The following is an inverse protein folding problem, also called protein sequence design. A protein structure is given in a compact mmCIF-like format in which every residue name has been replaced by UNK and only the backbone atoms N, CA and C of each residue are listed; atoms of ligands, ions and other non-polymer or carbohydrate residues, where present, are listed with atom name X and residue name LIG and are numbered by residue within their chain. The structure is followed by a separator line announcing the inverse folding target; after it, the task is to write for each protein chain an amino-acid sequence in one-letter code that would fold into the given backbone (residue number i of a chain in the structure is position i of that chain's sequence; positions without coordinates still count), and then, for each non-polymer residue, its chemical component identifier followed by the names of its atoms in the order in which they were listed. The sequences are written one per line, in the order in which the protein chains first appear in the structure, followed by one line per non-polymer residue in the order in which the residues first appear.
data_IF_719578286551
#
_entry.id   IF_719578286551
#
_cell.length_a   1.000
_cell.length_b   1.000
_cell.length_c   1.000
_cell.angle_alpha   90.00
_cell.angle_beta   90.00
_cell.angle_gamma   90.00
#
_symmetry.space_group_name_H-M   'P 1'
#
loop_
_entity.id
_entity.type
_entity.pdbx_description
1 polymer ?
#
# COMPACT_ATOMS: atom_id res chain seq x y z
N UNK A 1 19.49 18.83 -9.63
CA UNK A 1 20.01 20.26 -9.41
C UNK A 1 19.26 21.26 -10.39
N UNK A 2 18.43 22.14 -9.59
CA UNK A 2 18.59 22.98 -8.56
C UNK A 2 17.83 24.58 -8.14
N UNK A 3 17.55 24.76 -6.91
CA UNK A 3 16.74 25.35 -6.34
C UNK A 3 15.87 24.56 -5.25
N UNK A 4 16.77 24.33 -4.01
CA UNK A 4 16.21 23.76 -2.92
C UNK A 4 15.94 25.45 -2.58
N UNK A 5 14.72 25.54 -2.40
CA UNK A 5 14.06 26.94 -1.65
C UNK A 5 14.48 27.40 -0.23
N UNK A 6 14.86 28.55 -0.18
CA UNK A 6 15.79 29.10 0.59
C UNK A 6 14.84 28.46 1.79
N UNK A 7 15.09 27.55 3.33
CA UNK A 7 14.81 27.21 4.19
C UNK A 7 14.24 28.33 4.81
N UNK A 8 13.23 29.21 5.48
CA UNK A 8 12.74 29.91 6.37
C UNK A 8 13.38 30.17 7.91
N UNK A 9 13.68 31.41 7.59
CA UNK A 9 14.67 31.61 8.64
C UNK A 9 13.67 31.25 10.19
N UNK A 10 12.60 31.23 10.43
CA UNK A 10 11.78 30.77 11.34
C UNK A 10 11.88 29.68 11.42
N UNK A 11 11.82 28.70 10.51
CA UNK A 11 12.11 27.46 10.59
C UNK A 11 13.53 26.73 11.13
N UNK A 12 14.86 27.22 10.56
CA UNK A 12 15.91 27.48 11.08
C UNK A 12 16.39 27.36 12.42
N UNK A 13 15.47 28.72 12.78
CA UNK A 13 15.58 28.89 14.47
C UNK A 13 14.64 27.78 15.30
N UNK A 14 13.80 27.24 14.96
CA UNK A 14 12.92 26.68 15.75
C UNK A 14 13.46 25.40 16.56
N UNK A 15 13.16 25.21 17.56
CA UNK A 15 13.12 24.26 18.06
C UNK A 15 12.55 22.81 18.49
N UNK A 16 11.34 22.93 17.60
CA UNK A 16 10.15 21.99 17.90
C UNK A 16 10.89 20.73 17.49
N UNK A 17 10.09 19.19 18.50
CA UNK A 17 10.67 17.81 18.23
C UNK A 17 10.15 17.75 17.07
N UNK A 18 8.92 18.34 16.44
CA UNK A 18 8.69 17.92 14.44
C UNK A 18 8.82 19.17 13.90
N UNK A 19 9.61 19.27 12.53
CA UNK A 19 9.06 20.61 11.76
C UNK A 19 9.56 20.25 10.30
N UNK A 20 7.83 20.20 9.69
CA UNK A 20 8.07 19.83 7.92
C UNK A 20 7.79 21.40 6.96
N UNK A 21 8.31 20.91 5.99
CA UNK A 21 8.13 22.38 4.68
C UNK A 21 7.05 21.74 3.83
N UNK A 22 6.23 22.63 3.22
CA UNK A 22 5.26 22.31 2.69
C UNK A 22 5.68 23.50 1.39
N UNK A 23 5.43 23.65 0.17
CA UNK A 23 5.44 24.85 -0.89
C UNK A 23 4.71 26.22 -0.23
N UNK A 24 3.69 26.41 0.25
CA UNK A 24 3.11 27.18 0.77
C UNK A 24 4.06 27.44 2.14
N UNK A 25 5.09 27.37 3.15
CA UNK A 25 5.03 27.46 4.34
C UNK A 25 5.99 26.21 5.17
N UNK A 26 5.40 26.42 6.05
CA UNK A 26 6.28 25.10 6.68
C UNK A 26 5.28 24.93 8.39
N UNK A 27 4.94 23.46 8.79
CA UNK A 27 4.74 23.38 9.93
C UNK A 27 5.39 22.94 11.42
N UNK A 28 4.85 23.28 12.48
CA UNK A 28 5.56 22.96 13.71
C UNK A 28 4.69 21.95 14.16
N UNK A 29 5.01 21.12 14.56
CA UNK A 29 4.55 20.05 15.81
C UNK A 29 5.19 20.57 16.99
N UNK A 30 4.19 20.11 18.50
CA UNK A 30 4.72 19.92 19.79
C UNK A 30 3.78 19.28 20.83
N UNK A 31 3.79 19.02 21.57
CA UNK A 31 3.20 18.52 22.93
C UNK A 31 2.84 19.57 23.52
N UNK A 32 1.62 19.79 23.78
CA UNK A 32 1.20 20.88 24.75
C UNK A 32 -0.07 20.64 25.54
N UNK A 33 -0.38 20.97 26.62
CA UNK A 33 -1.32 20.91 27.58
C UNK A 33 -2.56 21.70 27.82
N UNK A 34 -4.14 21.57 27.24
CA UNK A 34 -5.21 22.04 27.26
C UNK A 34 -5.41 22.49 28.52
N UNK A 35 -6.48 23.68 28.42
CA UNK A 35 -6.69 24.41 29.68
C UNK A 35 -7.80 23.22 31.03
N UNK A 36 -7.69 21.91 30.49
CA UNK A 36 -8.17 21.00 31.31
C UNK A 36 -7.72 19.54 32.36
N UNK A 37 -6.34 20.48 31.81
CA UNK A 37 -4.76 18.98 32.21
C UNK A 37 -4.48 18.18 31.38
N UNK A 38 -5.42 17.76 30.02
CA UNK A 38 -5.24 16.91 29.43
C UNK A 38 -3.99 17.16 28.32
N UNK A 39 -3.14 16.36 28.40
CA UNK A 39 -2.04 16.53 27.00
C UNK A 39 -2.84 16.31 25.76
N UNK A 40 -1.79 17.14 24.40
CA UNK A 40 -2.70 17.10 23.07
C UNK A 40 -1.44 17.53 22.37
N UNK A 41 -1.49 17.19 21.07
CA UNK A 41 -1.02 17.41 20.27
C UNK A 41 -1.33 19.24 19.62
N UNK A 42 -0.01 20.39 19.44
CA UNK A 42 -0.56 21.47 18.59
C UNK A 42 0.29 21.43 17.29
N UNK A 43 -0.11 21.30 16.70
CA UNK A 43 0.59 21.77 15.03
C UNK A 43 -0.39 22.97 14.54
N UNK A 44 0.94 24.02 14.39
CA UNK A 44 0.95 25.25 14.13
C UNK A 44 1.50 25.54 12.07
N UNK A 45 0.90 25.78 10.89
CA UNK A 45 1.29 26.16 10.44
C UNK A 45 1.73 27.58 9.91
N UNK A 46 3.41 27.72 9.50
CA UNK A 46 3.67 29.40 9.16
C UNK A 46 3.68 29.50 7.71
N UNK A 47 2.83 30.27 7.48
CA UNK A 47 2.68 31.24 5.61
C UNK A 47 3.59 32.16 6.00
N UNK A 48 4.33 32.72 7.09
CA UNK A 48 5.11 33.77 7.23
C UNK A 48 5.81 34.05 8.50
N UNK A 49 6.69 34.78 8.79
CA UNK A 49 7.41 34.67 9.98
C UNK A 49 6.60 35.01 11.55
N UNK A 50 5.36 36.11 11.92
CA UNK A 50 5.12 36.24 12.44
C UNK A 50 3.69 35.84 13.40
N UNK A 51 3.14 34.90 12.82
CA UNK A 51 2.20 34.11 13.67
C UNK A 51 1.81 33.10 12.84
N UNK A 52 1.03 31.90 13.28
CA UNK A 52 0.84 30.61 12.85
C UNK A 52 -0.92 31.01 11.78
N UNK A 53 -0.65 30.60 10.88
CA UNK A 53 -1.63 30.77 9.57
C UNK A 53 -2.83 29.69 10.00
N UNK A 54 -2.76 28.96 10.31
CA UNK A 54 -3.67 27.86 10.73
C UNK A 54 -2.76 27.13 12.55
N UNK A 55 -4.00 26.56 12.95
CA UNK A 55 -3.87 26.05 14.48
C UNK A 55 -4.50 24.86 14.73
N UNK A 56 -4.24 23.83 14.40
CA UNK A 56 -4.56 22.38 15.00
C UNK A 56 -4.17 21.88 16.15
N UNK A 57 -5.19 21.45 17.09
CA UNK A 57 -5.45 20.97 18.13
C UNK A 57 -5.74 19.53 18.17
N UNK A 58 -5.68 18.55 18.42
CA UNK A 58 -6.26 17.18 18.86
C UNK A 58 -4.93 15.85 19.63
N UNK A 59 -5.78 14.95 19.89
CA UNK A 59 -4.71 13.83 20.64
C UNK A 59 -3.80 13.16 19.74
N UNK A 60 -3.06 12.82 19.99
CA UNK A 60 -1.88 12.59 18.98
C UNK A 60 -2.34 11.37 18.15
N UNK A 61 -3.11 10.74 18.35
CA UNK A 61 -4.04 9.80 17.54
C UNK A 61 -4.92 10.09 16.59
N UNK A 62 -5.63 11.20 16.60
CA UNK A 62 -6.29 12.04 16.17
C UNK A 62 -5.56 13.22 15.09
N UNK A 63 -4.66 13.51 15.60
CA UNK A 63 -3.87 14.57 14.73
C UNK A 63 -4.32 14.34 12.97
N UNK A 64 -3.43 13.28 12.82
CA UNK A 64 -3.41 13.26 11.13
C UNK A 64 -5.02 13.33 10.53
N UNK A 65 -6.25 12.77 11.41
CA UNK A 65 -7.38 12.82 10.26
C UNK A 65 -7.97 14.76 10.90
N UNK A 66 -7.23 15.48 11.87
CA UNK A 66 -7.75 17.03 11.58
C UNK A 66 -6.79 17.74 10.73
N UNK A 67 -5.26 16.97 10.45
CA UNK A 67 -4.42 17.56 9.44
C UNK A 67 -5.01 17.38 8.39
N UNK A 68 -5.31 16.42 7.66
CA UNK A 68 -5.37 15.86 6.16
C UNK A 68 -4.27 15.35 6.06
N UNK A 69 -3.22 14.94 6.67
CA UNK A 69 -2.04 14.36 6.23
C UNK A 69 -1.25 13.34 7.15
N UNK A 70 -0.70 12.33 6.73
CA UNK A 70 -0.18 11.60 8.25
C UNK A 70 1.23 12.02 8.89
N UNK A 71 1.31 11.77 10.10
CA UNK A 71 2.50 11.43 10.96
C UNK A 71 2.86 9.94 10.79
N UNK A 72 4.41 10.43 10.63
CA UNK A 72 4.97 9.17 10.30
C UNK A 72 5.28 8.65 12.12
N UNK A 73 5.35 7.18 12.20
CA UNK A 73 5.66 7.27 13.40
C UNK A 73 7.10 6.83 14.77
N UNK A 74 8.22 7.64 13.36
CA UNK A 74 8.95 8.33 14.20
C UNK A 74 8.82 9.40 14.56
N UNK A 75 7.72 10.45 14.03
CA UNK A 75 7.13 11.51 14.03
C UNK A 75 6.41 11.79 15.57
N UNK A 76 5.65 10.53 15.36
CA UNK A 76 4.74 10.50 16.64
C UNK A 76 5.79 9.99 17.98
N UNK A 77 6.51 9.22 17.80
CA UNK A 77 7.32 8.42 18.81
C UNK A 77 8.09 10.29 19.10
N UNK A 78 8.52 11.09 18.75
CA UNK A 78 9.02 12.25 18.57
C UNK A 78 8.18 13.25 20.00
N UNK A 79 6.85 13.17 19.26
CA UNK A 79 5.92 13.75 19.67
C UNK A 79 6.04 13.66 21.41
N UNK A 80 5.12 12.04 21.02
CA UNK A 80 5.03 11.54 22.43
C UNK A 80 6.08 11.56 23.55
N UNK A 81 7.15 11.39 23.61
CA UNK A 81 8.80 11.94 23.99
C UNK A 81 8.91 13.12 24.36
N UNK A 82 8.59 14.01 23.64
CA UNK A 82 8.52 15.34 23.81
C UNK A 82 8.22 16.14 25.02
N UNK A 83 9.27 16.97 25.72
CA UNK A 83 8.38 17.80 27.05
C UNK A 83 7.06 18.89 27.10
N UNK A 84 5.53 18.89 27.27
CA UNK A 84 5.30 19.44 26.70
C UNK A 84 4.99 21.12 26.98
N UNK A 85 5.05 21.71 25.96
CA UNK A 85 5.07 23.33 25.81
C UNK A 85 3.69 23.72 26.81
N UNK A 86 4.23 24.46 28.04
CA UNK A 86 3.20 25.09 28.96
C UNK A 86 2.67 26.15 28.52
N UNK A 87 3.50 26.79 27.29
CA UNK A 87 3.47 27.92 26.53
C UNK A 87 2.22 28.24 25.95
N UNK A 88 1.25 27.44 25.88
CA UNK A 88 0.13 27.22 24.67
C UNK A 88 -0.50 28.40 24.55
N UNK A 89 -0.55 29.44 23.56
CA UNK A 89 -1.66 30.22 22.76
C UNK A 89 -2.08 30.11 22.05
N UNK A 90 -3.11 29.99 22.34
CA UNK A 90 -4.48 29.88 21.42
C UNK A 90 -4.18 31.21 20.58
N UNK A 91 -3.93 31.15 19.03
CA UNK A 91 -3.83 31.91 18.35
C UNK A 91 -5.25 32.14 17.54
N UNK A 92 -5.75 33.28 16.81
CA UNK A 92 -6.44 33.72 15.95
C UNK A 92 -6.00 33.53 14.79
N UNK A 93 -6.29 32.14 13.92
CA UNK A 93 -5.58 31.71 12.58
C UNK A 93 -6.69 32.22 11.24
N UNK A 94 -6.23 32.50 10.46
CA UNK A 94 -5.88 33.07 9.25
C UNK A 94 -6.95 32.65 7.99
N UNK A 95 -6.48 31.11 8.63
CA UNK A 95 -7.05 30.14 7.63
C UNK A 95 -7.75 29.47 8.84
N UNK A 96 -9.13 28.40 8.11
CA UNK A 96 -9.21 27.17 8.71
C UNK A 96 -8.96 26.27 8.37
N UNK A 97 -8.77 25.15 9.50
CA UNK A 97 -7.81 23.72 9.08
C UNK A 97 -9.21 23.00 8.03
N UNK A 98 -9.82 22.87 7.80
CA UNK A 98 -10.36 22.63 6.63
C UNK A 98 -10.06 22.89 4.92
N UNK A 99 -9.54 24.64 5.26
CA UNK A 99 -9.18 25.04 3.96
C UNK A 99 -7.36 24.44 3.85
N UNK A 100 -7.11 24.26 4.53
CA UNK A 100 -5.24 22.99 4.62
C UNK A 100 -5.85 21.65 3.56
N UNK A 101 -6.62 21.27 3.99
CA UNK A 101 -6.88 20.06 3.68
C UNK A 101 -7.22 20.47 2.10
N UNK A 102 -7.90 20.87 1.55
CA UNK A 102 -7.97 21.79 0.02
C UNK A 102 -7.19 21.91 -0.71
N UNK A 103 -6.24 22.45 -0.10
CA UNK A 103 -5.18 22.80 -0.74
C UNK A 103 -4.16 22.42 -0.59
N UNK A 104 -3.29 21.84 -1.83
CA UNK A 104 -2.04 21.01 -1.55
C UNK A 104 -0.90 21.59 -1.37
N UNK A 105 -0.99 22.84 -1.61
CA UNK A 105 0.52 23.92 -0.55
C UNK A 105 0.59 23.75 0.39
N UNK A 106 0.12 23.44 0.48
CA UNK A 106 -0.04 23.58 2.60
C UNK A 106 0.31 22.49 3.25
N UNK A 107 0.15 21.30 2.42
CA UNK A 107 0.45 19.80 2.80
C UNK A 107 1.58 19.74 2.67
N UNK A 108 2.48 18.53 3.21
CA UNK A 108 3.52 17.90 2.58
C UNK A 108 3.65 16.86 1.27
N UNK A 109 4.68 16.80 0.47
CA UNK A 109 4.64 16.08 -0.17
C UNK A 109 6.03 15.16 -0.63
N UNK A 110 6.39 14.36 -0.96
CA UNK A 110 7.11 13.68 -0.98
C UNK A 110 8.50 14.38 -0.51
N UNK A 111 9.19 14.95 -0.97
CA UNK A 111 10.15 15.59 -1.10
C UNK A 111 10.45 16.95 -0.03
N UNK A 112 9.08 17.25 0.55
CA UNK A 112 9.25 17.78 1.71
C UNK A 112 10.15 17.76 2.64
N UNK A 113 11.01 18.50 3.15
CA UNK A 113 12.48 18.19 4.16
C UNK A 113 11.53 18.30 5.63
N UNK A 114 11.73 17.63 6.05
CA UNK A 114 11.49 17.19 7.68
C UNK A 114 12.65 16.65 8.62
N UNK A 115 12.42 17.83 9.67
CA UNK A 115 13.42 17.86 10.76
C UNK A 115 12.85 17.16 12.22
N UNK A 116 13.55 16.77 12.29
CA UNK A 116 12.88 15.52 13.80
C UNK A 116 13.86 16.33 14.83
N UNK A 117 13.74 16.59 16.15
CA UNK A 117 14.62 16.82 16.84
C UNK A 117 15.84 16.25 17.59
N UNK A 118 16.98 15.94 17.63
CA UNK A 118 17.72 14.70 17.15
C UNK A 118 18.37 13.89 16.12
N UNK A 119 17.98 14.21 15.09
CA UNK A 119 17.71 13.78 13.65
C UNK A 119 19.07 14.52 12.59
N UNK A 120 18.96 13.34 11.57
CA UNK A 120 19.81 14.22 10.57
C UNK A 120 18.49 14.72 9.54
N UNK A 121 18.36 15.46 9.46
CA UNK A 121 17.33 15.71 8.10
C UNK A 121 17.02 14.82 7.37
N UNK A 122 15.67 14.29 6.67
CA UNK A 122 15.19 13.44 5.59
C UNK A 122 13.93 14.68 4.80
N UNK A 123 13.40 13.60 4.07
CA UNK A 123 12.15 13.74 3.00
C UNK A 123 10.81 12.76 4.19
N UNK A 124 9.74 13.54 3.74
CA UNK A 124 8.36 13.14 4.28
C UNK A 124 8.30 11.65 3.26
N UNK A 125 8.67 11.80 2.28
CA UNK A 125 8.80 10.50 1.41
C UNK A 125 8.95 9.37 1.94
N UNK A 126 10.48 9.46 2.05
CA UNK A 126 11.51 8.27 3.36
C UNK A 126 10.99 7.93 4.29
N UNK A 127 10.39 9.21 5.09
CA UNK A 127 9.62 8.38 6.46
C UNK A 127 8.47 7.55 6.35
N UNK A 128 7.43 7.99 5.31
CA UNK A 128 6.43 7.60 5.27
C UNK A 128 6.95 5.91 4.30
N UNK A 129 7.60 5.81 3.59
CA UNK A 129 8.53 4.65 3.09
C UNK A 129 9.17 3.57 4.68
N UNK A 130 9.50 4.13 5.17
CA UNK A 130 10.51 3.56 6.11
C UNK A 130 9.64 3.33 7.53
N UNK A 131 8.55 3.26 7.22
CA UNK A 131 7.47 2.53 8.41
C UNK A 131 6.15 2.60 7.72
N UNK A 132 5.89 1.21 6.91
CA UNK A 132 4.87 1.48 5.99
C UNK A 132 3.53 0.89 7.50
N UNK A 133 2.43 0.89 7.09
CA UNK A 133 1.20 0.61 7.76
C UNK A 133 1.17 -1.11 7.55
N UNK A 134 1.26 -1.75 8.70
CA UNK A 134 0.51 -2.95 9.19
C UNK A 134 -0.27 -3.91 8.01
N UNK A 135 -1.15 -2.79 7.62
CA UNK A 135 -1.98 -3.17 6.32
C UNK A 135 -2.47 -2.01 5.51
N UNK A 136 -2.40 -1.24 4.14
CA UNK A 136 -3.03 -0.59 3.51
C UNK A 136 -4.51 -1.73 3.18
N UNK A 137 -5.66 -1.31 2.95
CA UNK A 137 -6.83 -1.57 1.95
C UNK A 137 -7.53 -0.03 1.51
N UNK A 138 -7.76 -0.99 0.39
CA UNK A 138 -8.22 0.43 -0.73
C UNK A 138 -9.35 -0.08 -1.47
N UNK A 139 -10.47 0.19 -1.23
CA UNK A 139 -12.18 0.58 -1.94
C UNK A 139 -11.74 1.10 -3.30
N UNK A 140 -11.98 0.00 -4.67
CA UNK A 140 -11.49 0.16 -5.76
C UNK A 140 -12.47 1.56 -6.29
N UNK A 141 -13.86 1.04 -5.72
CA UNK A 141 -14.88 1.86 -6.66
C UNK A 141 -15.17 3.68 -5.84
N UNK A 142 -14.67 3.60 -4.45
CA UNK A 142 -14.64 5.14 -3.23
C UNK A 142 -13.80 5.73 -2.94
N UNK A 143 -12.01 5.17 -3.78
CA UNK A 143 -11.36 5.81 -3.58
C UNK A 143 -10.59 6.06 -2.24
N UNK A 144 -11.64 4.75 -1.11
CA UNK A 144 -11.52 5.54 0.04
C UNK A 144 -10.35 4.21 0.69
N UNK A 145 -9.50 4.32 1.53
CA UNK A 145 -8.31 3.47 1.86
C UNK A 145 -7.99 3.44 3.37
N UNK A 146 -8.28 2.29 4.01
CA UNK A 146 -8.01 1.97 5.53
C UNK A 146 -6.78 1.80 5.36
N UNK A 147 -5.91 2.41 6.90
CA UNK A 147 -4.10 2.03 6.87
C UNK A 147 -4.57 1.15 8.74
N UNK A 148 -4.11 0.46 9.24
CA UNK A 148 -3.39 0.06 10.17
C UNK A 148 -2.24 0.19 10.69
N UNK A 149 -1.92 1.56 11.34
CA UNK A 149 -0.63 1.59 11.28
C UNK A 149 -0.17 0.82 12.69
N UNK A 150 -0.97 0.62 13.65
CA UNK A 150 0.08 -0.23 14.77
C UNK A 150 -1.53 -0.99 15.58
N UNK A 151 -0.58 -1.84 16.71
CA UNK A 151 -1.56 -2.63 17.02
C UNK A 151 -0.82 -2.96 18.49
N UNK A 152 -1.68 -2.64 19.49
CA UNK A 152 -1.15 -2.57 21.03
C UNK A 152 -2.29 -3.45 22.01
N UNK A 153 -1.51 -4.69 22.40
CA UNK A 153 -2.47 -5.45 23.52
C UNK A 153 -2.94 -4.30 24.81
N UNK A 154 -4.18 -4.89 25.00
CA UNK A 154 -4.93 -3.99 25.69
C UNK A 154 -5.71 -5.15 26.27
N UNK A 155 -6.11 -5.10 27.88
CA UNK A 155 -6.84 -6.15 28.57
C UNK A 155 -8.13 -5.14 28.53
N UNK A 156 -9.21 -6.46 28.40
CA UNK A 156 -10.82 -6.01 27.91
C UNK A 156 -11.26 -5.87 29.62
N UNK A 157 -11.78 -4.69 30.00
CA UNK A 157 -12.43 -3.86 31.02
C UNK A 157 -13.47 -4.73 31.50
N UNK A 158 -14.53 -5.90 30.91
CA UNK A 158 -15.35 -6.31 31.28
C UNK A 158 -15.26 -7.75 30.62
N UNK A 159 -14.18 -8.33 30.47
CA UNK A 159 -14.26 -10.07 30.20
C UNK A 159 -13.49 -10.57 31.66
N UNK A 160 -13.47 -11.81 31.48
CA UNK A 160 -12.35 -12.38 32.16
C UNK A 160 -11.14 -12.28 31.78
N UNK A 161 -10.10 -11.96 33.22
CA UNK A 161 -9.31 -11.66 33.32
C UNK A 161 -8.26 -12.35 32.04
N UNK A 162 -8.44 -13.46 31.72
CA UNK A 162 -7.69 -13.87 30.86
C UNK A 162 -7.84 -13.63 29.05
N UNK A 163 -9.24 -12.28 28.60
CA UNK A 163 -9.17 -12.16 27.48
C UNK A 163 -8.51 -10.77 27.01
N UNK A 164 -6.99 -10.90 26.21
CA UNK A 164 -6.60 -9.89 25.76
C UNK A 164 -7.56 -9.69 24.49
N UNK A 165 -7.27 -8.03 24.07
CA UNK A 165 -7.76 -7.31 22.71
C UNK A 165 -6.33 -7.13 22.11
N UNK A 166 -6.12 -6.88 20.67
CA UNK A 166 -5.07 -5.96 20.11
C UNK A 166 -6.16 -4.38 20.08
N UNK A 167 -5.80 -3.54 20.33
CA UNK A 167 -6.41 -1.99 20.47
C UNK A 167 -5.39 -1.77 19.01
N UNK A 168 -6.01 -1.52 17.78
CA UNK A 168 -5.76 -0.89 16.49
C UNK A 168 -5.42 0.39 16.43
N UNK A 169 -4.14 1.14 15.81
CA UNK A 169 -4.20 2.70 15.57
C UNK A 169 -4.38 2.16 14.08
N UNK A 170 -4.92 3.32 13.63
CA UNK A 170 -5.91 3.56 12.00
C UNK A 170 -6.37 4.67 11.58
N UNK A 171 -5.55 4.60 10.30
CA UNK A 171 -5.91 6.03 9.10
C UNK A 171 -7.14 5.51 8.66
N UNK A 172 -7.80 6.79 7.92
CA UNK A 172 -8.82 6.08 6.56
C UNK A 172 -8.75 7.52 6.09
N UNK A 173 -8.34 7.63 4.87
CA UNK A 173 -7.97 8.31 3.56
C UNK A 173 -9.06 8.22 2.73
N UNK A 174 -9.82 9.84 1.82
CA UNK A 174 -10.46 9.57 0.97
C UNK A 174 -9.61 10.58 0.15
N UNK A 175 -9.70 10.58 -1.65
CA UNK A 175 -8.67 11.30 -2.17
C UNK A 175 -7.36 11.95 -1.89
N UNK A 176 -6.93 11.04 -1.21
CA UNK A 176 -5.45 11.02 -0.87
C UNK A 176 -5.45 11.81 0.42
N UNK A 177 -6.29 12.44 1.07
CA UNK A 177 -6.34 13.20 2.53
C UNK A 177 -7.05 12.43 4.06
N UNK A 178 -6.14 12.20 4.72
CA UNK A 178 -6.62 11.52 5.80
C UNK A 178 -7.74 12.51 6.59
N UNK A 179 -8.88 11.71 6.60
CA UNK A 179 -10.01 11.91 7.10
C UNK A 179 -10.27 11.10 8.43
N UNK A 180 -9.94 10.16 8.57
CA UNK A 180 -10.21 9.90 10.00
C UNK A 180 -8.95 9.45 10.22
N UNK A 181 -8.30 9.58 11.77
CA UNK A 181 -6.91 8.50 12.52
C UNK A 181 -7.69 8.54 13.87
N UNK A 182 -7.28 7.08 14.72
CA UNK A 182 -7.94 6.99 15.81
C UNK A 182 -7.14 5.44 16.07
N UNK A 183 -7.54 5.61 17.65
CA UNK A 183 -7.00 4.49 18.16
C UNK A 183 -8.39 3.39 19.39
N UNK A 184 -9.30 3.58 18.77
CA UNK A 184 -10.58 2.97 19.31
C UNK A 184 -10.93 1.50 18.81
N UNK A 185 -10.69 1.14 17.31
CA UNK A 185 -11.00 -0.28 16.85
C UNK A 185 -10.11 -1.19 17.90
N UNK A 186 -11.06 -2.37 18.10
CA UNK A 186 -10.34 -3.51 19.17
C UNK A 186 -10.55 -4.93 17.89
N UNK A 187 -9.69 -5.85 18.45
CA UNK A 187 -9.65 -6.92 17.37
C UNK A 187 -9.73 -8.23 18.82
N UNK A 188 -9.65 -9.64 18.70
CA UNK A 188 -9.01 -10.26 19.54
C UNK A 188 -7.85 -10.68 19.69
N UNK A 189 -7.07 -10.98 20.51
CA UNK A 189 -5.85 -10.88 20.49
C UNK A 189 -4.78 -11.99 19.60
N UNK A 190 -5.34 -12.84 19.31
CA UNK A 190 -5.13 -13.99 18.45
C UNK A 190 -5.26 -13.37 16.70
N UNK A 191 -5.85 -12.00 16.38
CA UNK A 191 -5.98 -11.95 15.05
C UNK A 191 -5.19 -11.43 14.55
N UNK A 192 -4.54 -11.40 13.46
CA UNK A 192 -3.33 -10.91 12.82
C UNK A 192 -4.11 -9.41 12.36
N UNK A 193 -2.71 -8.45 13.43
CA UNK A 193 -3.54 -7.06 12.68
C UNK A 193 -3.18 -6.55 11.31
N UNK A 194 -2.73 -7.55 10.72
CA UNK A 194 -3.11 -7.45 8.92
C UNK A 194 -4.03 -7.66 8.39
N UNK A 195 -5.28 -8.99 8.74
CA UNK A 195 -5.81 -9.53 8.54
C UNK A 195 -7.38 -8.42 7.66
N UNK A 196 -8.16 -9.01 7.15
CA UNK A 196 -9.51 -8.39 6.72
C UNK A 196 -10.37 -8.27 7.65
N UNK A 197 -10.29 -9.04 8.77
CA UNK A 197 -11.11 -8.77 10.01
C UNK A 197 -10.41 -7.62 10.53
N UNK A 198 -9.45 -7.05 11.05
CA UNK A 198 -8.88 -5.79 11.28
C UNK A 198 -9.27 -4.75 10.72
N UNK A 199 -9.45 -4.83 8.94
CA UNK A 199 -10.20 -3.77 8.53
C UNK A 199 -11.47 -3.52 8.73
N UNK A 200 -11.91 -4.51 8.75
CA UNK A 200 -13.27 -4.75 8.92
C UNK A 200 -13.85 -4.28 10.41
N UNK A 201 -12.99 -4.32 11.56
CA UNK A 201 -13.14 -4.04 12.38
C UNK A 201 -12.88 -2.45 12.82
N UNK A 202 -11.94 -1.46 12.23
CA UNK A 202 -11.93 -0.02 11.99
C UNK A 202 -13.10 0.42 11.07
N UNK A 203 -13.38 -0.22 10.20
CA UNK A 203 -14.99 -0.33 9.65
C UNK A 203 -16.04 0.07 10.42
N UNK A 204 -16.44 -1.10 11.33
CA UNK A 204 -17.17 -0.80 12.21
C UNK A 204 -16.67 -0.20 13.03
N UNK A 205 -15.65 0.45 13.64
CA UNK A 205 -15.51 1.53 14.98
C UNK A 205 -16.08 2.80 13.99
N UNK A 206 -15.94 2.85 12.68
CA UNK A 206 -16.39 4.30 12.24
C UNK A 206 -17.93 4.53 11.88
N UNK A 207 -18.77 3.62 11.72
CA UNK A 207 -20.09 3.15 11.42
C UNK A 207 -20.70 3.61 12.85
N UNK A 208 -20.09 3.23 13.87
CA UNK A 208 -20.73 3.17 15.27
C UNK A 208 -20.73 5.07 15.96
N UNK A 209 -21.93 5.02 16.27
CA UNK A 209 -21.93 6.65 17.08
C UNK A 209 -21.21 7.47 17.87
N UNK A 210 -20.68 8.45 17.63
CA UNK A 210 -19.66 8.88 18.23
C UNK A 210 -20.16 10.04 19.39
N UNK A 211 -19.45 9.83 20.50
CA UNK A 211 -19.98 11.40 21.35
C UNK A 211 -19.43 12.32 20.80
N UNK A 212 -18.55 12.67 20.55
CA UNK A 212 -17.67 13.63 19.84
C UNK A 212 -18.37 14.32 18.52
N UNK A 213 -18.10 15.33 18.25
CA UNK A 213 -18.49 15.93 16.81
C UNK A 213 -17.63 15.59 16.20
N UNK A 214 -18.48 15.40 15.02
CA UNK A 214 -17.39 14.95 13.66
C UNK A 214 -17.00 16.37 13.07
N UNK A 215 -15.77 16.63 12.47
CA UNK A 215 -15.26 17.63 11.65
C UNK A 215 -16.33 17.89 10.53
N UNK A 216 -16.59 19.11 10.03
CA UNK A 216 -17.59 18.96 8.43
C UNK A 216 -16.57 18.18 7.45
N UNK A 217 -15.06 17.93 7.24
CA UNK A 217 -14.79 17.29 6.57
C UNK A 217 -15.09 15.53 6.66
N UNK A 218 -14.84 15.25 8.18
CA UNK A 218 -15.55 13.75 8.65
C UNK A 218 -17.09 13.43 8.41
N UNK A 219 -17.75 14.27 8.37
CA UNK A 219 -19.66 14.32 7.71
C UNK A 219 -19.44 14.90 6.74
N UNK A 220 -18.59 15.42 5.90
CA UNK A 220 -18.97 15.26 4.21
C UNK A 220 -18.61 13.49 3.73
N UNK A 221 -17.68 13.05 4.63
CA UNK A 221 -17.14 11.76 3.84
C UNK A 221 -18.22 10.84 4.23
N UNK A 222 -18.29 10.86 5.64
CA UNK A 222 -19.64 9.91 5.59
C UNK A 222 -21.15 10.87 4.69
N UNK A 223 -21.48 10.99 4.66
CA UNK A 223 -22.64 11.43 3.97
C UNK A 223 -22.29 11.72 2.43
N UNK A 224 -21.38 11.23 1.89
CA UNK A 224 -20.86 11.24 0.53
C UNK A 224 -21.06 9.81 0.41
N UNK A 225 -21.99 8.91 1.10
CA UNK A 225 -22.16 7.47 0.72
C UNK A 225 -21.14 6.58 1.05
N UNK A 226 -19.84 6.69 1.46
CA UNK A 226 -19.09 5.57 1.96
C UNK A 226 -19.38 4.45 2.73
N UNK A 227 -20.10 3.41 1.56
CA UNK A 227 -20.55 1.91 1.62
C UNK A 227 -19.81 1.47 3.04
N UNK A 228 -19.22 1.85 3.66
CA UNK A 228 -19.32 1.07 5.06
C UNK A 228 -19.46 0.33 5.42
N UNK A 229 -20.90 0.15 5.41
CA UNK A 229 -21.83 -0.89 6.06
C UNK A 229 -21.78 -1.83 5.25
N UNK A 230 -21.70 -2.03 3.67
CA UNK A 230 -21.32 -3.45 3.03
C UNK A 230 -20.15 -4.07 2.50
N UNK A 231 -18.77 -3.61 3.76
CA UNK A 231 -17.19 -4.08 3.69
C UNK A 231 -17.96 -5.19 5.10
N UNK A 232 -18.31 -4.85 6.24
CA UNK A 232 -18.67 -5.58 7.42
C UNK A 232 -19.84 -6.71 7.21
N UNK A 233 -20.89 -6.16 6.29
CA UNK A 233 -21.91 -7.97 6.08
C UNK A 233 -21.25 -8.80 5.35
N UNK A 234 -21.98 -9.85 6.05
CA UNK A 234 -21.62 -11.30 5.38
C UNK A 234 -22.40 -11.65 3.91
N UNK A 235 -21.88 -11.76 3.02
CA UNK A 235 -22.34 -12.06 1.90
C UNK A 235 -21.86 -12.81 1.54
N UNK A 236 -22.63 -13.59 0.36
CA UNK A 236 -22.39 -14.41 -0.23
C UNK A 236 -21.26 -14.24 -1.79
N UNK A 237 -20.67 -14.82 -1.74
CA UNK A 237 -19.88 -15.14 -2.93
C UNK A 237 -20.37 -15.10 -4.35
N UNK A 238 -20.31 -14.07 -5.25
CA UNK A 238 -20.79 -13.69 -6.57
C UNK A 238 -19.81 -13.68 -7.65
N UNK A 239 -20.16 -13.86 -8.78
CA UNK A 239 -19.57 -13.52 -9.86
C UNK A 239 -19.02 -11.54 -9.72
N UNK A 240 -17.61 -11.62 -10.17
CA UNK A 240 -16.67 -10.18 -9.81
C UNK A 240 -16.48 -10.48 -8.24
N UNK A 241 -16.64 -11.06 -7.29
CA UNK A 241 -16.43 -11.37 -5.44
C UNK A 241 -14.84 -11.25 -5.77
N UNK A 242 -13.66 -10.64 -5.20
CA UNK A 242 -12.79 -11.33 -4.56
C UNK A 242 -12.19 -11.80 -3.56
N UNK A 243 -11.62 -12.92 -3.56
CA UNK A 243 -11.68 -14.21 -3.03
C UNK A 243 -10.27 -14.22 -2.53
N UNK A 244 -9.72 -14.96 -1.48
CA UNK A 244 -8.86 -15.76 -0.80
C UNK A 244 -9.15 -16.79 -0.85
N UNK A 245 -8.67 -18.03 -1.23
CA UNK A 245 -8.28 -19.84 -1.74
C UNK A 245 -7.03 -19.84 -0.89
N UNK A 246 -7.48 -20.81 0.16
CA UNK A 246 -6.81 -21.40 0.71
C UNK A 246 -6.08 -22.66 0.28
N UNK A 247 -4.44 -22.95 -0.10
CA UNK A 247 -3.72 -23.32 -0.60
C UNK A 247 -3.75 -25.15 0.40
N UNK A 248 -3.49 -26.01 -0.68
CA UNK A 248 -2.95 -27.53 0.43
C UNK A 248 -2.24 -26.88 0.88
N UNK A 249 -2.22 -28.36 1.86
CA UNK A 249 -1.18 -27.91 3.10
C UNK A 249 0.70 -27.77 2.81
N UNK A 250 0.94 -27.12 2.79
CA UNK A 250 2.06 -26.36 2.48
C UNK A 250 2.41 -25.48 1.55
N UNK A 251 1.72 -25.09 0.79
CA UNK A 251 1.62 -24.53 0.18
C UNK A 251 0.88 -23.05 0.43
N UNK A 252 1.25 -22.11 -0.80
CA UNK A 252 0.97 -20.43 -0.18
C UNK A 252 -0.96 -20.69 -0.59
N UNK A 253 -1.47 -19.65 -0.16
CA UNK A 253 -3.29 -19.24 -0.68
C UNK A 253 -2.59 -18.57 -1.68
N UNK A 254 -3.76 -18.00 -2.31
CA UNK A 254 -3.85 -17.09 -3.30
C UNK A 254 -5.40 -16.54 -3.16
N UNK A 255 -4.85 -14.91 -3.86
CA UNK A 255 -5.91 -14.86 -4.02
C UNK A 255 -6.25 -13.99 -5.72
N UNK A 256 -7.83 -13.64 -5.93
CA UNK A 256 -7.99 -13.45 -7.27
C UNK A 256 -9.35 -12.82 -7.45
N UNK A 257 -10.18 -13.33 -8.56
CA UNK A 257 -11.51 -12.71 -8.85
C UNK A 257 -12.38 -13.75 -9.84
N UNK A 258 -13.82 -14.18 -9.09
CA UNK A 258 -14.48 -14.74 -9.25
C UNK A 258 -15.28 -14.62 -10.41
N UNK A 259 -14.89 -15.84 -11.50
CA UNK A 259 -15.32 -14.87 -12.58
C UNK A 259 -17.00 -16.20 -13.15
N UNK A 260 -17.00 -17.38 -12.75
CA UNK A 260 -18.51 -17.57 -12.61
C UNK A 260 -18.31 -19.07 -10.98
N UNK A 261 -19.95 -18.81 -10.58
CA UNK A 261 -20.19 -19.99 -9.70
C UNK A 261 -20.65 -21.28 -10.18
N UNK A 262 -20.43 -21.79 -10.11
CA UNK A 262 -20.94 -23.83 -10.48
C UNK A 262 -21.90 -24.06 -9.08
N UNK A 263 -22.90 -24.78 -9.51
CA UNK A 263 -24.01 -25.59 -8.72
C UNK A 263 -23.46 -26.85 -9.22
N UNK A 264 -23.11 -27.78 -8.30
CA UNK A 264 -23.17 -29.11 -8.92
C UNK A 264 -23.36 -30.15 -7.40
N UNK A 265 -24.26 -30.82 -8.20
CA UNK A 265 -25.06 -31.72 -6.96
C UNK A 265 -24.97 -31.64 -5.73
N UNK A 266 -25.36 -30.70 -5.07
CA UNK A 266 -25.22 -30.73 -4.01
C UNK A 266 -23.92 -29.71 -3.04
N UNK A 267 -22.49 -29.35 -4.23
CA UNK A 267 -21.82 -28.55 -3.84
C UNK A 267 -21.65 -27.10 -5.12
N UNK A 268 -20.80 -26.20 -4.16
CA UNK A 268 -20.40 -25.14 -4.88
C UNK A 268 -19.16 -25.03 -5.45
N UNK A 269 -19.10 -24.87 -6.75
CA UNK A 269 -17.17 -24.65 -7.09
C UNK A 269 -17.80 -23.22 -7.57
N UNK A 270 -16.63 -22.39 -7.16
CA UNK A 270 -15.90 -21.02 -7.76
C UNK A 270 -14.81 -21.32 -8.73
N UNK A 271 -15.36 -21.10 -9.84
CA UNK A 271 -14.40 -20.50 -11.15
C UNK A 271 -13.73 -19.64 -11.32
N UNK A 272 -12.40 -18.85 -10.44
CA UNK A 272 -11.41 -17.85 -10.29
C UNK A 272 -10.73 -17.86 -11.52
N UNK A 273 -10.06 -16.22 -11.60
CA UNK A 273 -8.97 -16.20 -11.99
C UNK A 273 -8.30 -15.54 -11.12
N UNK A 274 -7.18 -15.96 -10.91
CA UNK A 274 -5.38 -15.41 -10.02
C UNK A 274 -5.72 -14.21 -10.12
N UNK A 275 -4.95 -13.07 -8.69
CA UNK A 275 -4.49 -12.00 -9.18
C UNK A 275 -3.20 -12.02 -10.11
N UNK A 276 -2.55 -13.34 -9.87
CA UNK A 276 -1.17 -13.26 -10.15
C UNK A 276 -0.94 -13.45 -11.60
N UNK A 277 -2.15 -14.38 -12.22
CA UNK A 277 -2.30 -14.40 -13.90
C UNK A 277 -2.16 -12.97 -14.39
N UNK A 278 -2.02 -11.78 -14.37
CA UNK A 278 -2.00 -10.52 -15.14
C UNK A 278 -0.60 -10.01 -15.06
N UNK A 279 0.51 -10.83 -14.17
CA UNK A 279 1.65 -10.33 -14.02
C UNK A 279 2.33 -10.56 -15.14
N UNK A 280 3.46 -9.25 -15.70
CA UNK A 280 4.09 -9.54 -17.10
C UNK A 280 4.96 -10.44 -16.82
N UNK A 281 4.94 -11.38 -17.56
CA UNK A 281 6.12 -12.30 -18.18
C UNK A 281 4.70 -13.99 -17.70
N UNK A 282 3.61 -13.52 -16.85
CA UNK A 282 2.96 -14.66 -16.50
C UNK A 282 1.76 -15.40 -18.04
N UNK A 283 2.33 -16.87 -18.16
CA UNK A 283 1.52 -17.49 -19.17
C UNK A 283 0.07 -17.38 -19.48
N UNK A 284 -1.01 -16.94 -18.51
CA UNK A 284 -1.83 -16.72 -18.68
C UNK A 284 -2.06 -15.42 -18.70
N UNK A 285 -1.30 -14.56 -18.90
CA UNK A 285 -1.59 -12.84 -18.53
C UNK A 285 -2.42 -12.39 -20.17
N UNK A 286 -2.29 -13.34 -21.47
CA UNK A 286 -2.49 -13.09 -22.87
C UNK A 286 -3.93 -13.71 -22.85
N UNK A 287 -4.03 -14.44 -22.15
CA UNK A 287 -5.55 -15.35 -21.91
C UNK A 287 -6.67 -15.54 -20.81
N UNK A 288 -6.77 -13.99 -21.15
CA UNK A 288 -8.09 -14.09 -19.87
C UNK A 288 -8.90 -14.68 -19.60
N UNK A 289 -9.38 -15.73 -19.97
CA UNK A 289 -10.55 -16.69 -19.65
C UNK A 289 -10.12 -17.58 -19.09
N UNK A 290 -8.74 -18.05 -19.33
CA UNK A 290 -7.99 -19.12 -17.97
C UNK A 290 -8.54 -18.89 -16.26
N UNK A 291 -9.40 -19.86 -15.83
CA UNK A 291 -9.73 -19.57 -14.80
C UNK A 291 -9.50 -21.02 -14.28
N UNK A 292 -9.40 -21.03 -12.36
CA UNK A 292 -9.19 -22.04 -11.56
C UNK A 292 -10.56 -22.44 -10.87
N UNK A 293 -10.86 -23.91 -10.95
CA UNK A 293 -11.69 -24.62 -10.04
C UNK A 293 -11.67 -24.71 -8.83
N UNK A 294 -12.79 -24.04 -7.80
CA UNK A 294 -12.08 -24.67 -6.22
C UNK A 294 -13.85 -24.59 -5.84
N UNK A 295 -13.40 -25.73 -4.69
CA UNK A 295 -14.69 -25.95 -3.67
C UNK A 295 -14.74 -24.98 -2.93
N UNK A 296 -16.52 -24.33 -2.83
CA UNK A 296 -16.97 -23.32 -1.60
C UNK A 296 -16.34 -23.36 -0.40
N UNK A 297 -15.81 -24.40 0.14
CA UNK A 297 -15.30 -24.93 1.49
C UNK A 297 -13.65 -23.73 1.82
N UNK A 298 -13.10 -23.93 0.45
CA UNK A 298 -11.49 -22.90 0.37
C UNK A 298 -11.56 -21.81 -0.09
N UNK A 299 -12.86 -21.21 -0.32
CA UNK A 299 -13.02 -19.64 -0.58
C UNK A 299 -13.76 -18.76 0.24
N UNK A 300 -13.41 -18.11 0.65
CA UNK A 300 -14.08 -16.78 1.57
C UNK A 300 -14.01 -15.46 0.75
N UNK A 301 -14.55 -14.35 0.79
CA UNK A 301 -14.31 -12.84 0.40
C UNK A 301 -13.34 -12.53 1.27
N UNK A 302 -12.54 -11.60 0.49
CA UNK A 302 -11.44 -11.05 0.92
C UNK A 302 -11.34 -9.26 0.64
N UNK A 303 -10.57 -8.92 1.61
CA UNK A 303 -10.63 -7.67 1.56
C UNK A 303 -9.18 -7.55 1.68
N UNK A 304 -8.05 -8.55 0.69
CA UNK A 304 -6.95 -8.71 0.05
C UNK A 304 -6.59 -7.87 -0.38
N UNK A 305 -5.27 -7.17 -1.15
CA UNK A 305 -5.56 -6.13 -2.08
C UNK A 305 -5.26 -7.04 -3.46
N UNK A 306 -4.96 -6.94 -4.53
CA UNK A 306 -4.57 -7.74 -5.48
C UNK A 306 -3.03 -8.08 -5.40
N UNK A 307 -2.91 -9.43 -5.81
CA UNK A 307 -1.52 -10.06 -5.25
C UNK A 307 -0.74 -9.99 -6.81
N UNK A 308 0.30 -9.06 -6.14
CA UNK A 308 1.39 -8.45 -7.21
C UNK A 308 2.58 -9.21 -7.21
N UNK A 309 2.69 -10.30 -6.40
CA UNK A 309 3.97 -10.93 -6.08
C UNK A 309 5.26 -10.18 -5.86
N UNK A 310 5.44 -9.20 -4.39
CA UNK A 310 6.44 -7.91 -4.18
C UNK A 310 6.13 -8.28 -2.33
N UNK A 311 4.91 -8.43 -2.16
CA UNK A 311 4.87 -9.15 -0.76
C UNK A 311 5.41 -10.69 -0.44
N UNK A 312 6.43 -11.18 0.78
CA UNK A 312 6.49 -12.30 1.40
C UNK A 312 5.06 -13.23 1.10
N UNK A 313 5.39 -14.72 0.70
CA UNK A 313 6.51 -15.14 0.44
C UNK A 313 7.13 -15.08 -0.94
N UNK A 314 6.30 -14.70 -1.61
CA UNK A 314 6.26 -14.95 -3.06
C UNK A 314 6.86 -13.33 -3.76
N UNK A 315 7.70 -12.29 -2.86
CA UNK A 315 8.89 -11.37 -3.17
C UNK A 315 9.56 -12.15 -3.73
N UNK A 316 10.20 -11.35 -5.22
CA UNK A 316 11.63 -12.04 -5.60
C UNK A 316 12.72 -11.29 -4.85
N UNK A 317 13.73 -11.15 -4.72
CA UNK A 317 15.03 -10.63 -4.18
C UNK A 317 14.99 -9.62 -4.99
N UNK A 318 14.90 -9.52 -6.31
CA UNK A 318 15.04 -8.32 -7.40
C UNK A 318 13.99 -8.32 -8.14
N UNK A 319 13.73 -7.20 -8.60
CA UNK A 319 12.64 -6.57 -9.74
C UNK A 319 13.47 -6.70 -10.96
N UNK A 320 12.71 -7.41 -12.06
CA UNK A 320 13.49 -8.09 -13.16
C UNK A 320 12.38 -6.72 -14.47
N UNK A 321 12.70 -7.52 -15.30
CA UNK A 321 12.14 -6.69 -16.88
C UNK A 321 11.10 -6.81 -16.93
N UNK A 322 9.57 -5.82 -17.08
CA UNK A 322 8.79 -6.03 -16.56
C UNK A 322 8.03 -5.46 -15.56
N UNK A 323 8.78 -5.36 -14.16
CA UNK A 323 8.01 -5.06 -13.09
C UNK A 323 7.72 -3.63 -12.98
N UNK A 324 7.03 -3.66 -12.28
CA UNK A 324 6.26 -1.54 -11.72
C UNK A 324 7.15 -1.59 -10.54
N UNK A 325 7.81 0.10 -10.91
CA UNK A 325 8.27 0.58 -9.06
C UNK A 325 7.71 2.10 -9.49
N UNK A 326 7.23 2.48 -7.78
CA UNK A 326 6.87 3.75 -7.83
C UNK A 326 8.43 4.56 -7.57
N UNK A 327 8.54 5.80 -7.75
CA UNK A 327 9.84 6.39 -6.80
C UNK A 327 9.62 7.04 -5.83
N UNK A 328 10.28 6.92 -4.31
CA UNK A 328 10.06 6.96 -3.17
C UNK A 328 10.18 8.71 -3.22
N UNK A 329 11.49 9.53 -3.75
CA UNK A 329 11.63 11.18 -3.77
C UNK A 329 11.91 11.79 -4.53
N UNK A 330 11.79 11.07 -6.10
CA UNK A 330 12.25 11.84 -7.43
C UNK A 330 10.94 12.43 -7.76
N UNK A 331 10.93 13.82 -7.69
CA UNK A 331 9.68 14.65 -8.29
C UNK A 331 9.81 14.83 -10.15
N UNK A 332 10.86 14.01 -10.93
CA UNK A 332 10.77 13.58 -12.01
C UNK A 332 9.82 12.68 -12.81
N UNK A 333 9.68 11.82 -11.74
CA UNK A 333 8.82 10.74 -12.17
C UNK A 333 7.87 9.70 -11.03
N UNK A 334 6.42 9.54 -11.48
CA UNK A 334 6.31 8.85 -10.32
C UNK A 334 6.62 7.51 -10.86
N UNK A 335 7.24 6.84 -11.33
CA UNK A 335 7.44 5.67 -11.72
C UNK A 335 7.58 4.96 -12.98
N UNK A 336 7.56 3.75 -12.92
CA UNK A 336 7.77 3.23 -14.08
C UNK A 336 7.95 1.66 -14.12
N UNK A 337 8.54 1.12 -15.46
CA UNK A 337 8.99 -0.19 -15.54
C UNK A 337 10.17 -0.37 -16.02
N UNK A 338 11.08 -1.40 -14.45
CA UNK A 338 11.95 -1.94 -14.74
C UNK A 338 12.42 -2.73 -16.14
N UNK A 339 13.50 -1.94 -16.51
CA UNK A 339 14.04 -2.52 -18.14
C UNK A 339 14.51 -3.33 -17.47
N UNK A 340 15.92 -3.05 -16.39
CA UNK A 340 17.03 -4.12 -16.49
C UNK A 340 17.42 -3.63 -14.65
N UNK A 341 18.01 -4.76 -13.88
CA UNK A 341 18.68 -4.72 -12.74
C UNK A 341 20.01 -5.19 -12.72
N UNK A 342 20.84 -4.18 -11.86
CA UNK A 342 22.11 -4.29 -12.23
C UNK A 342 22.13 -4.82 -10.75
N UNK A 343 23.53 -5.46 -10.59
CA UNK A 343 23.99 -6.24 -9.17
C UNK A 343 25.29 -5.24 -8.47
N UNK A 344 25.91 -4.53 -8.22
CA UNK A 344 26.86 -3.19 -7.87
C UNK A 344 27.09 -3.42 -6.23
N UNK A 345 28.30 -3.41 -6.08
CA UNK A 345 29.14 -3.48 -4.90
C UNK A 345 27.96 -2.62 -3.59
N UNK A 346 27.50 -1.30 -4.31
CA UNK A 346 26.52 -0.64 -3.15
C UNK A 346 25.09 -1.17 -3.03
N UNK A 347 24.34 -2.25 -4.03
CA UNK A 347 23.19 -2.61 -4.09
C UNK A 347 23.09 -2.38 -5.47
N UNK A 348 21.21 -3.18 -5.51
CA UNK A 348 20.91 -3.21 -7.01
C UNK A 348 20.27 -1.78 -6.99
N UNK A 349 20.85 -1.69 -8.75
CA UNK A 349 20.26 -0.63 -9.22
C UNK A 349 19.24 -0.87 -10.45
N UNK A 350 18.22 -0.37 -10.42
CA UNK A 350 17.43 -0.57 -11.77
C UNK A 350 17.11 0.85 -12.87
N UNK A 351 17.50 0.15 -13.71
CA UNK A 351 17.34 1.45 -15.07
C UNK A 351 15.79 0.78 -15.63
N UNK A 352 14.89 1.75 -15.46
CA UNK A 352 13.52 1.77 -15.99
C UNK A 352 13.09 2.86 -17.10
N UNK A 353 11.93 2.30 -17.44
CA UNK A 353 11.28 3.28 -18.66
C UNK A 353 10.26 4.11 -17.59
N UNK A 354 10.56 5.55 -17.51
CA UNK A 354 9.40 6.70 -16.69
C UNK A 354 7.72 6.06 -17.28
N UNK A 355 6.82 6.99 -17.05
CA UNK A 355 5.54 6.38 -16.97
C UNK A 355 5.25 8.02 -17.94
N UNK A 356 6.12 8.26 -17.91
CA UNK A 356 5.99 9.87 -18.19
C UNK A 356 6.52 9.55 -20.03
N UNK A 357 5.24 10.38 -20.60
CA UNK A 357 5.14 10.26 -22.66
C UNK A 357 6.67 10.10 -22.50
N UNK A 358 7.50 9.59 -23.53
CA UNK A 358 8.58 10.03 -24.51
C UNK A 358 9.60 10.10 -23.25
N UNK A 359 10.17 10.15 -22.41
CA UNK A 359 10.70 9.91 -21.28
C UNK A 359 11.82 8.93 -21.69
N UNK A 360 13.39 9.65 -21.47
CA UNK A 360 14.17 8.52 -21.48
C UNK A 360 14.73 7.44 -20.38
N UNK A 361 14.80 6.26 -21.05
CA UNK A 361 15.16 5.19 -19.45
C UNK A 361 16.18 5.68 -18.84
N UNK A 362 15.99 5.56 -17.12
CA UNK A 362 16.59 6.20 -16.22
C UNK A 362 17.25 5.26 -15.47
N UNK A 363 18.47 5.27 -14.69
CA UNK A 363 19.24 4.55 -13.29
C UNK A 363 18.39 5.19 -11.90
N UNK A 364 18.02 3.95 -11.11
CA UNK A 364 17.52 4.52 -9.80
C UNK A 364 17.95 3.63 -8.64
N UNK A 365 18.31 3.59 -7.79
CA UNK A 365 18.70 2.64 -6.31
C UNK A 365 17.43 1.99 -6.15
N UNK A 366 17.80 0.80 -6.16
CA UNK A 366 16.70 -0.29 -5.33
C UNK A 366 15.85 0.25 -4.26
N UNK A 367 16.91 0.91 -3.30
CA UNK A 367 16.37 1.31 -2.01
C UNK A 367 15.82 3.12 -2.18
N UNK A 368 15.45 3.78 -3.47
CA UNK A 368 15.05 4.60 -3.32
C UNK A 368 13.43 4.38 -4.37
N UNK A 369 13.22 2.68 -4.59
CA UNK A 369 12.12 2.34 -4.70
C UNK A 369 11.10 2.04 -4.35
N UNK A 370 9.47 1.69 -4.74
CA UNK A 370 8.86 1.10 -3.79
C UNK A 370 8.37 -0.29 -4.80
N UNK A 371 8.25 -1.38 -4.33
CA UNK A 371 7.90 -2.20 -5.87
C UNK A 371 6.35 -2.21 -5.85
N UNK A 372 5.84 -2.00 -7.34
CA UNK A 372 4.34 -2.09 -7.17
C UNK A 372 3.43 -3.34 -7.87
N UNK A 373 4.67 -4.01 -9.14
CA UNK A 373 3.99 -4.96 -9.10
C UNK A 373 5.20 -5.98 -9.53
N UNK A 374 5.70 -7.18 -9.81
CA UNK A 374 7.07 -8.15 -9.64
C UNK A 374 6.44 -8.94 -10.86
N UNK A 375 7.12 -9.70 -11.37
CA UNK A 375 6.73 -10.71 -13.00
C UNK A 375 6.16 -11.83 -12.35
N UNK A 376 6.36 -12.40 -13.78
CA UNK A 376 6.03 -14.14 -13.02
C UNK A 376 6.45 -14.84 -14.82
N UNK A 377 7.81 -14.55 -15.31
CA UNK A 377 8.60 -15.24 -16.31
C UNK A 377 8.80 -16.59 -15.85
N UNK A 378 8.60 -17.57 -16.72
CA UNK A 378 8.67 -19.07 -16.26
C UNK A 378 10.04 -19.22 -16.25
N UNK A 379 11.02 -18.95 -17.40
CA UNK A 379 12.55 -19.01 -17.74
C UNK A 379 13.40 -18.37 -18.02
N UNK A 380 14.12 -18.38 -18.56
CA UNK A 380 15.24 -17.29 -18.57
C UNK A 380 15.09 -17.33 -20.33
N UNK A 381 14.92 -18.38 -21.27
CA UNK A 381 14.63 -17.99 -22.86
C UNK A 381 13.20 -17.33 -22.85
N UNK A 382 12.26 -17.33 -22.18
CA UNK A 382 10.91 -16.63 -22.17
C UNK A 382 11.15 -15.28 -21.47
N UNK A 383 12.33 -15.11 -20.84
CA UNK A 383 12.27 -13.55 -20.28
C UNK A 383 13.11 -13.08 -21.21
N UNK A 384 14.29 -13.86 -22.16
CA UNK A 384 15.00 -13.26 -22.99
C UNK A 384 14.40 -13.04 -24.11
N UNK A 385 13.70 -13.77 -24.80
CA UNK A 385 12.67 -13.55 -26.04
C UNK A 385 11.85 -12.25 -25.67
N UNK A 386 11.47 -12.20 -24.63
CA UNK A 386 10.66 -11.18 -24.62
C UNK A 386 11.06 -9.86 -24.44
N UNK A 387 12.39 -9.43 -24.02
CA UNK A 387 13.25 -8.63 -23.93
C UNK A 387 13.84 -7.96 -25.60
N UNK A 388 14.01 -9.50 -26.00
CA UNK A 388 14.70 -9.21 -27.62
C UNK A 388 13.53 -8.13 -28.76
N UNK A 389 12.17 -8.73 -28.49
CA UNK A 389 11.23 -8.45 -29.16
C UNK A 389 10.80 -6.67 -28.45
N UNK A 390 11.38 -6.58 -27.47
CA UNK A 390 11.31 -4.85 -27.16
C UNK A 390 12.96 -3.96 -27.22
N UNK A 391 13.48 -4.70 -28.08
CA UNK A 391 14.61 -4.52 -28.52
C UNK A 391 15.73 -3.70 -27.39
N UNK A 392 15.69 -4.45 -26.42
CA UNK A 392 16.51 -5.02 -25.02
C UNK A 392 17.61 -5.83 -25.25
N UNK A 393 18.79 -5.49 -25.60
CA UNK A 393 19.80 -6.11 -25.81
C UNK A 393 20.32 -6.79 -24.30
N UNK A 394 20.88 -7.63 -24.03
CA UNK A 394 21.83 -7.57 -22.84
C UNK A 394 22.96 -6.64 -22.59
N UNK A 395 23.00 -6.28 -20.76
CA UNK A 395 24.54 -5.99 -20.77
C UNK A 395 24.99 -6.30 -19.80
N UNK A 396 26.14 -6.64 -19.66
CA UNK A 396 26.81 -6.91 -18.39
C UNK A 396 26.81 -6.22 -17.28
N UNK A 397 26.62 -7.02 -16.19
CA UNK A 397 26.05 -6.90 -14.97
C UNK A 397 25.10 -6.53 -14.38
N UNK A 398 24.19 -7.00 -15.79
CA UNK A 398 22.68 -7.22 -15.48
C UNK A 398 22.44 -8.58 -15.29
N UNK A 399 21.65 -8.34 -13.76
CA UNK A 399 20.77 -9.48 -13.54
C UNK A 399 19.44 -9.79 -14.10
N UNK A 400 19.56 -11.41 -14.43
CA UNK A 400 18.34 -12.00 -14.86
C UNK A 400 17.50 -12.69 -13.99
N UNK A 401 16.32 -13.36 -13.39
CA UNK A 401 15.66 -13.31 -12.24
C UNK A 401 14.64 -13.82 -12.87
N UNK A 402 14.04 -15.19 -12.65
CA UNK A 402 12.56 -15.96 -13.53
C UNK A 402 12.16 -16.86 -12.17
N UNK A 403 11.02 -17.61 -12.92
CA UNK A 403 10.35 -18.36 -11.17
C UNK A 403 11.04 -19.43 -10.97
N UNK A 404 12.34 -19.70 -12.34
CA UNK A 404 12.67 -21.71 -11.97
C UNK A 404 14.01 -21.00 -12.12
N UNK A 405 15.01 -20.22 -12.91
CA UNK A 405 16.26 -19.60 -12.90
C UNK A 405 16.67 -18.50 -12.47
N UNK A 406 17.96 -18.28 -12.57
CA UNK A 406 18.45 -17.50 -12.09
C UNK A 406 20.04 -16.81 -12.78
N UNK A 407 20.49 -15.77 -13.71
CA UNK A 407 21.86 -15.57 -14.35
C UNK A 407 22.89 -14.13 -14.13
N UNK A 408 23.31 -14.17 -13.85
CA UNK A 408 24.02 -12.53 -14.22
C UNK A 408 24.65 -12.94 -15.66
N UNK A 409 25.07 -11.27 -16.08
CA UNK A 409 25.28 -11.41 -17.71
C UNK A 409 26.90 -10.76 -17.23
N UNK A 410 27.29 -11.59 -17.85
CA UNK A 410 28.96 -11.16 -17.94
C UNK A 410 29.24 -11.06 -19.34
N UNK A 411 30.60 -10.45 -19.38
CA UNK A 411 31.48 -10.09 -20.66
C UNK A 411 32.23 -11.56 -21.26
N UNK A 412 32.07 -11.41 -22.46
CA UNK A 412 32.90 -12.77 -23.08
C UNK A 412 33.30 -12.32 -24.21
N UNK A 413 34.43 -13.05 -24.73
CA UNK A 413 34.73 -12.59 -26.00
C UNK A 413 34.07 -11.59 -27.68
N UNK A 414 32.80 -12.46 -27.57
CA UNK A 414 31.83 -12.59 -28.71
C UNK A 414 30.77 -11.70 -28.31
N UNK A 415 30.37 -11.14 -27.15
CA UNK A 415 29.63 -10.23 -26.94
C UNK A 415 28.99 -10.52 -25.07
N UNK A 416 27.85 -10.04 -25.11
CA UNK A 416 27.25 -10.34 -23.63
C UNK A 416 27.45 -12.23 -23.16
N UNK A 417 27.49 -12.69 -22.47
CA UNK A 417 26.80 -13.82 -21.95
C UNK A 417 25.98 -14.48 -21.09
N UNK A 418 25.28 -15.45 -20.84
CA UNK A 418 24.92 -15.75 -19.07
C UNK A 418 26.05 -16.10 -18.14
N UNK A 419 26.30 -16.03 -17.43
CA UNK A 419 27.06 -16.62 -16.17
C UNK A 419 26.19 -18.28 -15.98
N UNK A 420 27.05 -19.22 -15.33
CA UNK A 420 26.42 -20.16 -14.93
C UNK A 420 24.94 -20.26 -14.32
N UNK A 421 23.57 -20.78 -15.03
CA UNK A 421 22.31 -20.40 -14.59
C UNK A 421 22.37 -21.54 -13.25
N UNK A 422 21.71 -20.85 -12.02
CA UNK A 422 21.11 -21.40 -10.84
C UNK A 422 19.74 -21.47 -10.27
N UNK A 423 19.22 -23.17 -10.43
CA UNK A 423 17.76 -22.98 -10.16
C UNK A 423 17.21 -21.91 -9.33
N UNK A 424 15.97 -21.45 -9.40
CA UNK A 424 15.50 -21.34 -7.97
C UNK A 424 13.97 -22.13 -8.08
N UNK A 425 13.22 -22.04 -6.18
CA UNK A 425 12.47 -22.97 -6.28
C UNK A 425 11.16 -22.26 -6.01
N UNK A 426 10.43 -21.85 -6.69
CA UNK A 426 9.23 -21.27 -6.63
C UNK A 426 8.15 -22.56 -6.76
N UNK A 427 7.42 -22.67 -5.85
CA UNK A 427 5.99 -23.69 -6.07
C UNK A 427 4.59 -23.39 -5.82
N UNK A 428 4.72 -22.12 -6.70
CA UNK A 428 3.44 -21.58 -6.21
C UNK A 428 2.69 -22.12 -7.76
N UNK A 429 1.43 -22.90 -7.77
CA UNK A 429 0.90 -23.13 -8.94
C UNK A 429 0.18 -21.88 -9.27
N UNK A 430 -0.20 -21.19 -9.10
CA UNK A 430 -0.70 -19.92 -9.45
C UNK A 430 -0.02 -18.68 -9.77
N UNK A 431 1.41 -18.88 -9.94
CA UNK A 431 2.40 -18.15 -10.24
C UNK A 431 3.11 -18.81 -11.32
N UNK A 432 3.32 -20.28 -11.22
CA UNK A 432 3.64 -21.25 -12.18
C UNK A 432 2.72 -22.10 -12.40
N UNK A 433 1.72 -21.90 -13.36
CA UNK A 433 1.00 -23.00 -13.63
C UNK A 433 1.34 -23.89 -14.70
N UNK A 434 2.27 -23.88 -15.27
CA UNK A 434 2.99 -25.18 -15.72
C UNK A 434 3.43 -26.16 -14.40
N UNK A 435 3.44 -25.90 -13.51
CA UNK A 435 3.45 -26.74 -12.84
C UNK A 435 2.61 -27.65 -12.37
N UNK A 436 1.64 -26.99 -12.55
CA UNK A 436 0.07 -27.94 -13.06
C UNK A 436 -0.07 -28.98 -13.89
N UNK A 437 -0.20 -29.97 -13.50
CA UNK A 437 -0.56 -30.76 -14.64
C UNK A 437 -1.75 -30.17 -15.12
N UNK A 438 -2.31 -30.10 -16.69
CA UNK A 438 -3.59 -29.82 -17.10
C UNK A 438 -4.31 -30.20 -16.67
N UNK A 439 -5.44 -30.17 -15.97
CA UNK A 439 -6.72 -30.23 -15.54
C UNK A 439 -7.66 -29.55 -16.28
N UNK A 440 -7.54 -29.04 -17.46
CA UNK A 440 -8.67 -28.33 -17.93
C UNK A 440 -10.07 -29.60 -17.76
N UNK A 441 -11.21 -29.26 -17.10
CA UNK A 441 -12.06 -29.43 -17.13
C UNK A 441 -12.74 -29.05 -18.78
N UNK A 442 -13.13 -30.08 -19.57
CA UNK A 442 -13.53 -29.60 -21.03
C UNK A 442 -14.99 -28.93 -20.61
N UNK A 443 -15.02 -27.71 -20.94
CA UNK A 443 -16.47 -26.50 -21.10
C UNK A 443 -17.02 -27.97 -22.21
N UNK A 444 -17.92 -28.44 -21.77
CA UNK A 444 -18.97 -28.95 -22.35
C UNK A 444 -19.55 -28.49 -23.33
N UNK A 445 -19.69 -28.43 -24.84
CA UNK A 445 -20.35 -27.71 -25.62
C UNK A 445 -21.59 -27.44 -25.11
N UNK A 446 -22.25 -25.75 -24.97
CA UNK A 446 -23.60 -26.00 -24.90
C UNK A 446 -24.53 -26.91 -24.97
N UNK A 447 -25.29 -27.21 -24.21
CA UNK A 447 -26.29 -28.36 -24.81
C UNK A 447 -27.07 -27.87 -26.44
N UNK A 448 -27.11 -29.22 -26.90
CA UNK A 448 -28.08 -28.34 -28.22
C UNK A 448 -29.26 -27.98 -28.06
N UNK A 449 -29.94 -26.97 -28.78
CA UNK A 449 -30.96 -25.82 -28.43
C UNK A 449 -32.23 -27.29 -28.93
N UNK A 450 -32.78 -27.78 -27.84
CA UNK A 450 -33.51 -28.48 -28.22
C UNK A 450 -34.78 -27.78 -27.85
N UNK A 451 -35.56 -26.79 -28.89
CA UNK A 451 -36.32 -26.22 -29.67
C UNK A 451 -37.64 -26.98 -29.00
N UNK A 452 -38.23 -27.36 -27.91
CA UNK A 452 -39.62 -28.27 -27.93
C UNK A 452 -40.59 -27.57 -29.04
N UNK A 453 -41.30 -28.34 -29.70
CA UNK A 453 -42.41 -28.03 -30.45
C UNK A 453 -43.67 -27.19 -29.66
N UNK A 454 -43.84 -25.95 -29.44
CA UNK A 454 -45.73 -25.90 -28.55
C UNK A 454 -46.57 -26.29 -29.23
N UNK A 455 -47.29 -27.14 -28.18
CA UNK A 455 -48.58 -26.42 -28.09
C UNK A 455 -49.49 -25.50 -28.66
#
# INVERSE_FOLDING_TARGET
MTGADPIPLGYARDSSPVKLTVPGGWWRLRRTVAPQGRERVTADLFTTLRAPAVQVEADLDEIDGHLGFALDARMRARLRTAEPDLSFVASYPTLMPAQVATRADLRPWRASRVDLAGFTATTYGRLQHADPPLRSWMDPGCEIQVEITAAEATAVRDSSPDTLALKLSYRVRHEGLVVFSGRSATVPSRTDPSSDAAVRAVVADLITPRPTPLTDRQRAALDAGWYLPDLVADKPIRRGSRVAIQGPPGLPGATGTVRTVLLEQGSTRYLWRPDLADLPGHPWRSIPDLVIATPAVHASLTLAAKDTAIDPPTAPTHLVYGALIATIDDPASQGGTVLRAFLNANGVTYEFQPVEAGAAPREIAASDVVPVTGTAWPDLHTLIAARTAAHLDLLPGEHLLTLREAATVIHHATGPILSAVSPVDTPDPTLDPGLLAPTMPALDPPPPDTTLPLP
#
